data_IF_125728077535
#
_entry.id   IF_125728077535
#
_cell.length_a   1.000
_cell.length_b   1.000
_cell.length_c   1.000
_cell.angle_alpha   90.00
_cell.angle_beta   90.00
_cell.angle_gamma   90.00
#
_symmetry.space_group_name_H-M   'P 1'
#
loop_
_entity.id
_entity.type
_entity.pdbx_description
1 polymer ?
#
# COMPACT_ATOMS: atom_id res chain seq x y z
N UNK A 1 4.97 14.41 13.75
CA UNK A 1 5.42 13.15 14.38
C UNK A 1 4.33 12.09 12.86
N UNK A 2 4.82 11.40 12.27
CA UNK A 2 4.71 10.31 11.22
C UNK A 2 4.06 8.98 12.09
N UNK A 3 2.98 8.64 12.65
CA UNK A 3 2.88 7.33 13.03
C UNK A 3 3.39 6.25 11.91
N UNK A 4 4.27 6.14 12.25
CA UNK A 4 5.33 4.55 11.39
C UNK A 4 4.11 3.82 11.49
N UNK A 5 3.08 3.27 11.53
CA UNK A 5 2.45 1.92 11.35
C UNK A 5 3.29 1.07 10.82
N UNK A 6 4.00 -0.11 11.63
CA UNK A 6 4.50 -1.00 10.22
C UNK A 6 3.15 -1.92 10.91
N UNK A 7 2.38 -1.66 10.11
CA UNK A 7 0.67 -2.83 10.42
C UNK A 7 1.13 -4.08 9.98
N UNK A 8 0.84 -4.99 10.91
CA UNK A 8 0.98 -6.24 10.91
C UNK A 8 0.63 -6.86 9.93
N UNK A 9 0.95 -7.68 9.07
CA UNK A 9 0.52 -8.15 7.77
C UNK A 9 -0.93 -8.82 7.61
N UNK A 10 -0.67 -9.80 8.80
CA UNK A 10 -1.83 -10.73 9.45
C UNK A 10 -3.04 -10.10 9.65
N UNK A 11 -2.49 -8.27 10.93
CA UNK A 11 -3.84 -7.48 10.90
C UNK A 11 -4.44 -7.03 9.59
N UNK A 12 -3.74 -7.01 8.99
CA UNK A 12 -4.37 -6.26 7.14
C UNK A 12 -5.05 -7.21 6.73
N UNK A 13 -4.51 -8.43 6.72
CA UNK A 13 -5.26 -9.92 6.34
C UNK A 13 -6.41 -9.99 6.87
N UNK A 14 -6.34 -10.38 8.27
CA UNK A 14 -7.78 -10.54 8.87
C UNK A 14 -8.72 -9.08 8.53
N UNK A 15 -8.35 -8.25 8.30
CA UNK A 15 -9.76 -6.64 8.25
C UNK A 15 -9.60 -7.30 6.84
N UNK A 16 -9.06 -7.58 6.06
CA UNK A 16 -9.61 -7.77 4.19
C UNK A 16 -10.71 -9.22 4.33
N UNK A 17 -9.86 -10.02 4.99
CA UNK A 17 -11.16 -11.28 5.25
C UNK A 17 -12.33 -11.23 5.98
N UNK A 18 -12.53 -10.62 6.88
CA UNK A 18 -13.35 -10.04 8.13
C UNK A 18 -14.58 -9.24 7.54
N UNK A 19 -14.28 -8.06 6.76
CA UNK A 19 -14.73 -7.23 5.64
C UNK A 19 -15.33 -8.24 4.30
N UNK A 20 -14.64 -8.79 4.04
CA UNK A 20 -15.57 -9.57 3.17
C UNK A 20 -16.35 -10.50 3.42
N UNK A 21 -16.05 -11.16 4.53
CA UNK A 21 -16.99 -12.35 5.19
C UNK A 21 -17.79 -11.23 5.32
N UNK A 22 -18.42 -10.30 5.93
CA UNK A 22 -19.05 -9.54 7.00
C UNK A 22 -20.00 -8.89 5.72
N UNK A 23 -19.22 -8.36 4.18
CA UNK A 23 -19.81 -8.23 3.59
C UNK A 23 -20.72 -9.13 2.77
N UNK A 24 -19.97 -10.43 2.80
CA UNK A 24 -21.08 -11.63 1.99
C UNK A 24 -22.11 -12.05 2.67
N UNK A 25 -21.94 -11.68 4.29
CA UNK A 25 -23.08 -12.29 5.02
C UNK A 25 -24.29 -11.25 4.62
N UNK A 26 -23.88 -10.02 4.68
CA UNK A 26 -25.03 -8.70 4.18
C UNK A 26 -25.67 -9.99 3.30
N UNK A 27 -25.65 -9.81 2.33
CA UNK A 27 -25.92 -10.17 1.42
C UNK A 27 -27.71 -11.45 1.55
N UNK A 28 -27.65 -11.56 2.77
CA UNK A 28 -28.51 -12.59 3.72
C UNK A 28 -29.61 -11.32 4.11
N UNK A 29 -29.13 -10.47 4.31
CA UNK A 29 -30.41 -9.49 5.05
C UNK A 29 -31.36 -8.35 3.98
N UNK A 30 -32.54 -8.38 4.25
CA UNK A 30 -33.21 -7.53 3.16
C UNK A 30 -32.48 -6.09 2.58
N UNK A 31 -33.51 -5.72 1.73
CA UNK A 31 -32.71 -4.34 0.81
C UNK A 31 -32.76 -3.64 1.52
N UNK A 32 -34.18 -3.49 1.91
CA UNK A 32 -34.97 -2.30 2.36
C UNK A 32 -34.66 -1.63 4.09
N UNK A 33 -33.22 -2.81 4.64
CA UNK A 33 -33.47 -2.56 6.00
C UNK A 33 -32.07 -1.30 6.43
N UNK A 34 -32.26 -0.85 7.70
CA UNK A 34 -31.23 0.14 7.95
C UNK A 34 -30.15 -1.02 8.56
N UNK A 35 -30.49 -2.22 8.82
CA UNK A 35 -29.44 -3.27 8.72
C UNK A 35 -28.74 -3.80 8.16
N UNK A 36 -28.85 -3.29 6.51
CA UNK A 36 -27.79 -3.56 5.58
C UNK A 36 -26.98 -2.81 5.73
N UNK A 37 -27.56 -1.10 5.69
CA UNK A 37 -27.13 -0.15 5.73
C UNK A 37 -25.70 -0.37 6.88
N UNK A 38 -25.75 -0.43 8.18
CA UNK A 38 -25.33 -0.57 9.06
C UNK A 38 -24.19 -1.52 9.55
N UNK A 39 -24.61 -2.89 8.78
CA UNK A 39 -23.30 -3.88 8.87
C UNK A 39 -22.88 -3.77 7.37
N UNK A 40 -23.02 -3.38 6.08
CA UNK A 40 -22.01 -2.74 5.09
C UNK A 40 -21.69 -1.70 5.22
N UNK A 41 -21.59 -0.46 6.45
CA UNK A 41 -21.20 0.82 6.88
C UNK A 41 -19.86 -0.08 7.57
N UNK A 42 -20.32 -0.49 8.74
CA UNK A 42 -19.11 -1.41 9.47
C UNK A 42 -18.51 -1.91 8.56
N UNK A 43 -18.69 -2.97 7.63
CA UNK A 43 -17.49 -3.44 6.81
C UNK A 43 -16.98 -2.92 6.03
N UNK A 44 -17.65 -1.50 5.76
CA UNK A 44 -16.52 -0.55 5.20
C UNK A 44 -15.89 0.22 6.02
N UNK A 45 -15.85 0.47 7.21
CA UNK A 45 -14.85 1.30 7.87
C UNK A 45 -13.79 0.10 8.42
N UNK A 46 -14.10 -1.12 8.69
CA UNK A 46 -12.84 -2.28 9.51
C UNK A 46 -12.26 -2.18 7.93
N UNK A 47 -12.34 -2.02 6.91
CA UNK A 47 -11.47 -2.10 5.40
C UNK A 47 -11.07 -0.87 5.27
N UNK A 48 -11.72 0.23 4.99
CA UNK A 48 -11.55 1.50 4.84
C UNK A 48 -11.55 2.37 5.72
N UNK A 49 -11.44 2.47 6.80
CA UNK A 49 -11.40 3.51 7.74
C UNK A 49 -10.14 3.86 8.22
N UNK A 50 -8.81 2.98 7.68
CA UNK A 50 -7.70 4.27 7.70
C UNK A 50 -7.28 4.61 6.35
N UNK A 51 -8.11 4.82 5.05
CA UNK A 51 -8.40 5.75 3.82
C UNK A 51 -9.05 6.95 4.02
N UNK A 52 -10.12 6.72 4.64
CA UNK A 52 -10.93 7.82 5.54
C UNK A 52 -10.68 8.37 6.24
N UNK A 53 -9.94 8.04 6.92
CA UNK A 53 -8.86 8.70 7.91
C UNK A 53 -7.72 9.81 7.62
N UNK A 54 -6.70 9.01 6.71
CA UNK A 54 -5.65 9.24 5.70
C UNK A 54 -6.13 10.52 4.81
N UNK A 55 -7.26 10.83 3.88
CA UNK A 55 -8.14 11.40 3.17
C UNK A 55 -8.29 12.58 4.14
N UNK A 56 -9.20 12.58 5.24
CA UNK A 56 -9.35 13.84 6.16
C UNK A 56 -8.08 14.28 6.33
N UNK A 57 -7.15 13.74 7.27
CA UNK A 57 -5.28 14.25 7.15
C UNK A 57 -5.20 15.09 6.47
N UNK A 58 -5.31 14.66 5.03
CA UNK A 58 -4.32 15.28 4.00
C UNK A 58 -5.24 16.43 3.32
N UNK A 59 -6.71 16.40 3.55
CA UNK A 59 -7.60 17.87 2.97
C UNK A 59 -7.07 18.87 3.79
N UNK A 60 -6.91 18.48 5.63
CA UNK A 60 -6.35 19.88 6.12
C UNK A 60 -5.24 19.97 6.02
N UNK A 61 -4.49 19.46 5.51
CA UNK A 61 -2.67 19.94 5.06
C UNK A 61 -2.68 20.30 3.63
N UNK A 62 -4.22 20.48 2.68
CA UNK A 62 -3.89 21.20 1.44
C UNK A 62 -3.73 20.03 0.14
N UNK A 63 -3.93 18.97 0.77
CA UNK A 63 -3.38 17.52 -0.58
C UNK A 63 -5.07 17.27 -0.20
N UNK A 64 -6.19 17.92 -1.08
CA UNK A 64 -7.29 17.27 -1.86
C UNK A 64 -7.19 16.76 -2.97
N UNK A 65 -6.27 16.41 -3.72
CA UNK A 65 -6.26 15.97 -4.79
C UNK A 65 -5.03 14.35 -4.96
N UNK A 66 -5.78 13.49 -4.00
CA UNK A 66 -4.93 12.04 -3.61
C UNK A 66 -5.93 10.98 -3.49
N UNK A 67 -5.19 9.66 -3.73
CA UNK A 67 -5.66 8.56 -4.40
C UNK A 67 -6.72 8.56 -2.80
N UNK A 68 -6.35 8.82 -1.70
CA UNK A 68 -7.47 8.43 -0.51
C UNK A 68 -8.40 9.31 -0.45
N UNK A 69 -8.35 10.73 -1.16
CA UNK A 69 -9.59 11.47 -1.36
C UNK A 69 -10.51 10.81 -2.35
N UNK A 70 -10.02 10.37 -3.16
CA UNK A 70 -10.68 10.27 -4.65
C UNK A 70 -11.23 8.72 -4.33
N UNK A 71 -11.04 7.89 -3.34
CA UNK A 71 -11.72 6.86 -3.12
C UNK A 71 -12.56 6.49 -1.93
N UNK A 72 -12.60 8.17 -1.03
CA UNK A 72 -13.13 8.05 -0.14
C UNK A 72 -14.57 8.97 -0.60
N UNK A 73 -14.63 9.92 -1.68
CA UNK A 73 -15.70 10.62 -2.61
C UNK A 73 -16.59 9.30 -2.99
N UNK A 74 -15.87 9.26 -3.51
CA UNK A 74 -16.43 7.39 -4.51
C UNK A 74 -17.06 6.88 -3.88
N UNK A 75 -16.77 6.11 -2.55
CA UNK A 75 -17.51 5.50 -2.19
C UNK A 75 -18.40 6.20 -0.77
N UNK A 76 -18.22 7.25 -0.86
CA UNK A 76 -19.30 8.02 -0.37
C UNK A 76 -20.44 8.24 -1.44
N UNK A 77 -20.55 8.89 -2.61
CA UNK A 77 -21.12 9.07 -3.37
C UNK A 77 -21.73 7.77 -3.03
N UNK A 78 -20.93 6.19 -3.43
CA UNK A 78 -21.94 5.01 -3.78
C UNK A 78 -22.57 4.48 -2.51
N UNK A 79 -22.40 4.93 -1.31
CA UNK A 79 -23.25 4.63 0.03
C UNK A 79 -24.51 5.38 0.27
N UNK A 80 -24.45 7.43 -0.65
CA UNK A 80 -25.51 8.19 -1.03
C UNK A 80 -26.50 7.55 -1.97
N UNK A 81 -26.04 6.59 -3.55
CA UNK A 81 -26.95 5.62 -3.84
C UNK A 81 -27.16 4.57 -3.70
N UNK A 82 -27.01 4.44 -2.13
CA UNK A 82 -27.47 3.17 -1.87
C UNK A 82 -26.99 1.58 -2.48
N UNK A 83 -25.41 2.24 -2.95
CA UNK A 83 -24.72 1.04 -3.64
C UNK A 83 -23.97 0.85 -2.58
N UNK A 84 -24.07 -0.07 -1.92
CA UNK A 84 -23.00 -0.37 -0.42
C UNK A 84 -21.73 -1.47 -0.59
N UNK A 85 -22.77 -2.51 -1.73
CA UNK A 85 -21.91 -3.49 -1.81
C UNK A 85 -21.02 -3.24 -2.65
N UNK A 86 -20.78 -2.30 -3.32
CA UNK A 86 -19.52 -1.44 -4.70
C UNK A 86 -18.97 -0.75 -3.88
N UNK A 87 -19.08 -0.26 -2.62
CA UNK A 87 -18.25 1.10 -1.66
C UNK A 87 -17.26 0.28 -0.89
N UNK A 88 -18.19 -1.00 -0.86
CA UNK A 88 -17.53 -1.99 -0.16
C UNK A 88 -16.14 -2.83 -0.89
N UNK A 89 -16.39 -2.99 -2.10
CA UNK A 89 -15.94 -3.62 -3.09
C UNK A 89 -14.74 -2.74 -3.36
N UNK A 90 -15.06 -1.22 -3.92
CA UNK A 90 -13.64 -0.59 -4.23
C UNK A 90 -12.88 -0.31 -3.04
N UNK A 91 -13.13 -0.46 -1.58
CA UNK A 91 -12.18 -0.12 -0.68
C UNK A 91 -11.19 -1.52 -0.43
N UNK A 92 -12.23 -2.70 -0.64
CA UNK A 92 -11.27 -4.13 -0.45
C UNK A 92 -9.88 -4.49 -1.45
N UNK A 93 -10.53 -4.36 -2.85
CA UNK A 93 -9.67 -4.05 -4.32
C UNK A 93 -8.71 -3.08 -3.77
N UNK A 94 -9.21 -1.68 -3.70
CA UNK A 94 -7.46 -1.06 -2.79
C UNK A 94 -6.91 -1.16 -2.15
N UNK A 95 -7.47 -2.32 -1.19
CA UNK A 95 -6.43 -2.30 0.01
C UNK A 95 -5.61 -3.56 -0.32
N UNK A 96 -5.77 -4.31 -1.40
CA UNK A 96 -5.15 -5.42 -1.85
C UNK A 96 -4.20 -5.00 -2.54
N UNK A 97 -4.61 -3.61 -3.84
CA UNK A 97 -3.77 -2.87 -4.60
C UNK A 97 -2.49 -2.58 -3.90
N UNK A 98 -3.17 -1.92 -2.37
CA UNK A 98 -1.88 -1.20 -2.09
C UNK A 98 -0.35 -2.88 -1.38
N UNK A 99 -1.75 -3.70 -1.20
CA UNK A 99 -0.09 -5.21 -0.14
C UNK A 99 0.61 -5.26 -1.91
N UNK A 100 -0.26 -5.98 -2.81
CA UNK A 100 1.03 -5.97 -4.07
C UNK A 100 1.83 -4.91 -4.92
N UNK A 101 1.58 -3.76 -4.35
CA UNK A 101 1.96 -2.20 -4.38
C UNK A 101 3.59 -2.21 -3.20
N UNK A 102 2.85 -2.36 -2.01
CA UNK A 102 4.05 -2.45 -1.37
C UNK A 102 4.78 -3.59 -1.70
N UNK A 103 4.48 -4.70 -1.94
CA UNK A 103 5.45 -5.60 -2.37
C UNK A 103 6.53 -5.85 -3.39
N UNK A 104 5.51 -5.48 -4.79
CA UNK A 104 6.43 -4.76 -5.54
C UNK A 104 7.69 -3.95 -5.46
N UNK A 105 7.29 -3.15 -4.48
CA UNK A 105 8.05 -1.74 -4.56
C UNK A 105 9.50 -1.80 -3.52
N UNK A 106 8.99 -3.16 -2.31
CA UNK A 106 10.03 -4.08 -1.73
C UNK A 106 10.86 -4.63 -2.83
N UNK A 107 10.56 -5.43 -3.62
CA UNK A 107 11.39 -6.41 -4.71
C UNK A 107 12.00 -5.22 -5.49
N UNK A 108 11.76 -4.42 -6.02
CA UNK A 108 11.99 -3.55 -6.49
C UNK A 108 14.04 -2.87 -5.83
N UNK A 109 13.25 -2.48 -4.90
CA UNK A 109 14.66 -1.66 -4.18
C UNK A 109 15.67 -3.02 -3.79
N UNK A 110 15.34 -4.17 -3.25
CA UNK A 110 16.11 -5.23 -2.91
C UNK A 110 16.74 -5.60 -4.69
N UNK A 111 16.28 -5.66 -5.69
CA UNK A 111 16.99 -5.77 -6.85
C UNK A 111 17.95 -4.76 -7.17
N UNK A 112 17.47 -3.51 -7.04
CA UNK A 112 18.49 -2.13 -6.81
C UNK A 112 19.90 -2.25 -6.08
N UNK A 113 19.33 -2.86 -4.78
CA UNK A 113 20.40 -3.01 -3.61
C UNK A 113 21.82 -4.35 -4.30
N UNK A 114 21.15 -5.17 -4.38
CA UNK A 114 21.75 -6.53 -5.20
C UNK A 114 23.04 -5.55 -5.71
N UNK A 115 22.25 -5.22 -6.98
CA UNK A 115 22.90 -4.43 -8.12
C UNK A 115 23.92 -3.80 -7.66
N UNK A 116 24.04 -2.83 -6.72
CA UNK A 116 24.97 -2.28 -6.19
C UNK A 116 25.97 -2.76 -5.73
N UNK A 117 25.68 -4.36 -4.90
CA UNK A 117 26.70 -5.04 -4.11
C UNK A 117 27.60 -5.48 -5.23
N UNK A 118 27.50 -5.61 -6.11
CA UNK A 118 28.03 -6.10 -7.69
C UNK A 118 29.33 -5.53 -8.10
N UNK A 119 29.66 -4.09 -7.49
CA UNK A 119 30.55 -2.86 -7.64
C UNK A 119 31.49 -3.29 -6.93
N UNK A 120 32.87 -3.93 -7.41
CA UNK A 120 34.04 -4.56 -7.28
C UNK A 120 34.47 -3.48 -6.30
N UNK A 121 35.12 -4.18 -4.99
CA UNK A 121 35.97 -3.17 -4.20
C UNK A 121 37.22 -2.55 -4.70
N UNK A 122 38.21 -3.61 -5.12
CA UNK A 122 39.24 -3.98 -5.80
C UNK A 122 39.48 -3.56 -7.22
N UNK A 123 40.45 -3.23 -8.38
CA UNK A 123 41.00 -3.31 -9.12
C UNK A 123 42.31 -3.84 -9.55
N UNK A 124 42.83 -4.82 -9.78
CA UNK A 124 44.34 -5.25 -10.33
C UNK A 124 44.45 -4.41 -11.35
N UNK A 125 45.75 -3.74 -11.03
CA UNK A 125 46.60 -2.56 -11.55
C UNK A 125 47.63 -3.41 -12.19
N UNK A 126 48.09 -3.84 -13.47
CA UNK A 126 49.02 -3.89 -14.27
C UNK A 126 50.05 -2.75 -14.68
N UNK A 127 51.59 -2.82 -13.94
CA UNK A 127 52.78 -2.34 -13.60
C UNK A 127 53.66 -2.98 -14.34
N UNK A 128 54.10 -2.84 -16.00
CA UNK A 128 55.05 -3.85 -16.59
C UNK A 128 54.50 -5.44 -16.63
N UNK A 129 55.65 -5.92 -16.12
CA UNK A 129 55.20 -7.63 -15.83
C UNK A 129 54.27 -8.01 -14.21
N UNK A 130 53.94 -7.18 -13.47
CA UNK A 130 53.70 -7.56 -12.24
C UNK A 130 52.56 -6.82 -12.06
N UNK A 131 51.50 -7.68 -11.17
CA UNK A 131 50.18 -7.22 -10.70
C UNK A 131 49.77 -6.78 -9.30
N UNK A 132 49.12 -5.29 -9.15
CA UNK A 132 49.33 -4.76 -7.84
C UNK A 132 47.54 -4.38 -8.00
N UNK A 133 47.23 -4.71 -6.38
CA UNK A 133 46.30 -4.80 -6.17
C UNK A 133 45.70 -2.98 -5.58
N UNK A 134 44.61 -2.67 -6.54
CA UNK A 134 44.55 -1.64 -6.17
C UNK A 134 42.79 -1.20 -5.72
N UNK A 135 42.56 0.19 -5.11
CA UNK A 135 41.29 0.41 -5.01
C UNK A 135 40.20 0.71 -6.33
N UNK A 136 39.31 0.38 -6.74
CA UNK A 136 38.67 0.62 -7.82
C UNK A 136 38.54 1.86 -8.30
N UNK A 137 38.24 2.72 -7.56
CA UNK A 137 37.92 4.33 -7.07
C UNK A 137 39.07 5.08 -7.33
N UNK A 138 40.81 4.63 -7.11
CA UNK A 138 41.88 5.49 -7.21
C UNK A 138 42.49 5.40 -8.75
N UNK A 139 42.15 4.22 -9.85
CA UNK A 139 42.72 3.88 -10.70
C UNK A 139 42.63 5.08 -11.64
N UNK A 140 42.35 6.29 -12.08
CA UNK A 140 42.25 7.11 -13.05
C UNK A 140 43.30 8.66 -12.78
N UNK A 141 43.93 8.12 -11.53
CA UNK A 141 45.36 9.69 -11.07
C UNK A 141 46.15 9.61 -11.58
N UNK A 142 47.12 8.20 -12.35
CA UNK A 142 48.05 8.41 -12.64
C UNK A 142 48.71 8.13 -14.04
#
# INVERSE_FOLDING_TARGET
>A
MIMGQKKNLKAIVLKLIGGAVIGTAAYFIPEDGLLKFITFFAAYLLVGGDVVFKALKNIVRGQVFDENFLMTIATAGAFVIQQYPEALAVMLFYQIGELFQGAAVNRSRRSISELMNIRPEYANLKVGNETKKSEAGRSKSR
#
